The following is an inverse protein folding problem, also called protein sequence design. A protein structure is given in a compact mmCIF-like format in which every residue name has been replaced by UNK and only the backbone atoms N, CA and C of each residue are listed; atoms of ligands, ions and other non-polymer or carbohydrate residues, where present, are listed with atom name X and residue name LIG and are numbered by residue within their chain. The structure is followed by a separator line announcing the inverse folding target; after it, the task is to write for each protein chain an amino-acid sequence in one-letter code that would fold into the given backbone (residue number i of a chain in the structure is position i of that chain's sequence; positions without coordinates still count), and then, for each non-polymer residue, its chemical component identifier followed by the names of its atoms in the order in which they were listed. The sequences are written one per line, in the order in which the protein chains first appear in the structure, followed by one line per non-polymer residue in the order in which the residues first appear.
data_IF_270190473406
#
_entry.id   IF_270190473406
#
_cell.length_a   1.000
_cell.length_b   1.000
_cell.length_c   1.000
_cell.angle_alpha   90.00
_cell.angle_beta   90.00
_cell.angle_gamma   90.00
#
_symmetry.space_group_name_H-M   'P 1'
#
loop_
_entity.id
_entity.type
_entity.pdbx_description
1 polymer ?
#
# COMPACT_ATOMS: atom_id res chain seq x y z
N UNK A 1 58.04 -15.44 -0.96
CA UNK A 1 56.65 -16.64 -1.70
C UNK A 1 55.72 -17.05 -0.65
N UNK A 2 55.64 -17.25 0.59
CA UNK A 2 54.11 -17.30 1.45
C UNK A 2 53.71 -16.12 1.19
N UNK A 3 53.74 -14.78 1.10
CA UNK A 3 52.44 -13.98 0.69
C UNK A 3 52.28 -13.54 0.03
N UNK A 4 52.50 -14.11 -1.41
CA UNK A 4 51.67 -14.33 -2.83
C UNK A 4 51.08 -15.00 -2.42
N UNK A 5 51.33 -16.29 -1.76
CA UNK A 5 50.26 -17.86 -1.87
C UNK A 5 49.19 -17.29 -0.92
N UNK A 6 49.15 -16.61 0.19
CA UNK A 6 48.21 -16.15 0.95
C UNK A 6 47.46 -15.36 -0.09
N UNK A 7 47.75 -14.25 -0.63
CA UNK A 7 46.77 -13.17 -1.35
C UNK A 7 46.43 -13.88 -2.34
N UNK A 8 46.96 -14.53 -3.42
CA UNK A 8 46.18 -15.69 -4.44
C UNK A 8 44.83 -16.46 -3.38
N UNK A 9 44.98 -17.10 -2.35
CA UNK A 9 43.85 -17.50 -1.83
C UNK A 9 43.07 -16.98 -1.56
N UNK A 10 43.25 -15.64 -0.91
CA UNK A 10 42.46 -14.66 -0.75
C UNK A 10 41.60 -14.19 -1.56
N UNK A 11 42.24 -14.00 -2.68
CA UNK A 11 41.84 -13.50 -4.07
C UNK A 11 40.30 -14.79 -4.83
N UNK A 12 41.28 -16.02 -4.53
CA UNK A 12 40.06 -17.04 -5.01
C UNK A 12 38.85 -17.25 -4.01
N UNK A 13 38.87 -17.12 -2.88
CA UNK A 13 37.94 -17.43 -2.05
C UNK A 13 37.12 -16.15 -2.33
N UNK A 14 37.27 -14.84 -2.41
CA UNK A 14 36.45 -13.41 -2.37
C UNK A 14 35.65 -13.86 -3.95
N UNK A 15 36.89 -14.03 -5.02
CA UNK A 15 36.02 -14.89 -6.11
C UNK A 15 34.76 -15.57 -6.15
N UNK A 16 35.07 -16.36 -5.13
CA UNK A 16 34.39 -17.72 -5.13
C UNK A 16 33.00 -17.29 -4.39
N UNK A 17 32.83 -16.18 -3.56
CA UNK A 17 31.98 -15.74 -2.81
C UNK A 17 31.02 -14.81 -3.79
N UNK A 18 31.69 -14.24 -4.70
CA UNK A 18 30.94 -12.68 -5.25
C UNK A 18 30.16 -13.81 -6.54
N UNK A 19 31.21 -15.01 -7.25
CA UNK A 19 30.05 -16.13 -7.90
C UNK A 19 28.54 -16.84 -6.74
N UNK A 20 28.94 -17.06 -6.10
CA UNK A 20 27.83 -17.74 -4.87
C UNK A 20 27.09 -16.28 -4.81
N UNK A 21 27.03 -15.40 -4.58
CA UNK A 21 26.61 -14.03 -4.18
C UNK A 21 25.54 -14.01 -5.44
N UNK A 22 25.96 -13.88 -6.75
CA UNK A 22 25.43 -13.37 -8.20
C UNK A 22 24.78 -14.44 -8.57
N UNK A 23 25.09 -15.60 -8.04
CA UNK A 23 24.49 -17.25 -8.53
C UNK A 23 23.18 -16.97 -7.73
N UNK A 24 22.97 -16.48 -6.38
CA UNK A 24 21.83 -16.78 -5.64
C UNK A 24 20.97 -15.64 -5.62
N UNK A 25 21.24 -14.27 -6.26
CA UNK A 25 20.61 -13.23 -7.12
C UNK A 25 20.20 -13.47 -8.36
N UNK A 26 20.56 -14.57 -8.97
CA UNK A 26 19.92 -14.42 -10.53
C UNK A 26 18.86 -15.96 -10.03
N UNK A 27 18.60 -16.68 -9.25
CA UNK A 27 17.95 -17.40 -8.95
C UNK A 27 16.74 -16.99 -8.11
N UNK A 28 16.80 -15.86 -7.26
CA UNK A 28 15.87 -14.92 -6.37
C UNK A 28 15.27 -14.55 -7.70
N UNK A 29 15.86 -13.53 -8.95
CA UNK A 29 15.39 -12.94 -9.57
C UNK A 29 14.42 -13.73 -10.22
N UNK A 30 14.94 -14.97 -10.85
CA UNK A 30 14.24 -16.09 -11.77
C UNK A 30 13.06 -16.64 -10.86
N UNK A 31 12.99 -17.10 -10.30
CA UNK A 31 12.42 -17.53 -9.19
C UNK A 31 10.78 -16.21 -8.64
N UNK A 32 11.35 -15.07 -8.73
CA UNK A 32 10.12 -13.60 -7.93
C UNK A 32 9.59 -14.08 -9.95
N UNK A 33 10.18 -13.74 -10.95
CA UNK A 33 9.56 -13.83 -12.44
C UNK A 33 8.44 -14.88 -12.68
N UNK A 34 9.36 -16.17 -12.24
CA UNK A 34 8.28 -17.24 -12.40
C UNK A 34 7.44 -17.38 -11.31
N UNK A 35 7.27 -17.16 -10.18
CA UNK A 35 6.40 -16.76 -9.68
C UNK A 35 5.20 -15.69 -9.90
N UNK A 36 5.51 -14.38 -10.27
CA UNK A 36 4.73 -13.55 -10.80
C UNK A 36 4.20 -13.95 -12.05
N UNK A 37 4.44 -14.98 -12.95
CA UNK A 37 3.84 -15.09 -13.87
C UNK A 37 2.86 -15.69 -13.79
N UNK A 38 2.88 -16.78 -12.73
CA UNK A 38 2.09 -18.05 -12.20
C UNK A 38 0.70 -17.20 -11.20
N UNK A 39 1.23 -15.57 -10.34
CA UNK A 39 0.34 -14.85 -10.13
C UNK A 39 -0.85 -14.74 -11.31
N UNK A 40 -0.15 -14.52 -12.28
CA UNK A 40 -0.99 -13.61 -13.20
C UNK A 40 -2.06 -14.47 -14.03
N UNK A 41 -1.70 -15.98 -13.72
CA UNK A 41 -2.32 -17.12 -14.54
C UNK A 41 -3.15 -17.98 -13.67
N UNK A 42 -2.78 -18.17 -12.44
CA UNK A 42 -3.15 -19.04 -11.40
C UNK A 42 -4.17 -17.71 -10.26
N UNK A 43 -5.38 -18.13 -11.10
CA UNK A 43 -6.55 -17.25 -9.84
C UNK A 43 -6.52 -18.29 -8.68
N UNK A 44 -6.29 -19.26 -8.64
CA UNK A 44 -6.07 -19.97 -6.89
C UNK A 44 -5.15 -20.61 -6.91
N UNK A 45 -4.46 -20.52 -5.81
CA UNK A 45 -3.17 -20.99 -5.10
C UNK A 45 -2.58 -20.09 -4.62
N UNK A 46 -1.16 -20.14 -3.36
CA UNK A 46 -0.44 -19.18 -2.60
C UNK A 46 0.69 -19.51 -3.92
N UNK A 47 1.34 -18.43 -4.23
CA UNK A 47 2.87 -17.90 -5.20
C UNK A 47 2.90 -18.52 -3.78
N UNK A 48 4.26 -19.04 -3.83
CA UNK A 48 5.53 -19.58 -3.59
C UNK A 48 6.50 -18.49 -4.00
N UNK A 49 6.96 -17.49 -3.19
CA UNK A 49 8.38 -17.17 -3.91
C UNK A 49 9.41 -17.70 -3.35
N UNK A 50 10.09 -18.46 -3.54
CA UNK A 50 11.01 -19.66 -2.75
C UNK A 50 12.16 -19.74 -3.97
N UNK A 51 13.63 -19.77 -3.51
CA UNK A 51 14.67 -19.67 -3.87
C UNK A 51 15.57 -21.21 -3.63
N UNK A 52 15.89 -22.07 -4.30
CA UNK A 52 16.75 -22.71 -3.52
C UNK A 52 18.18 -21.79 -3.55
N UNK A 53 18.55 -20.96 -1.94
CA UNK A 53 19.87 -20.63 -2.20
C UNK A 53 21.05 -21.47 -1.52
N UNK A 54 22.18 -20.74 -2.24
CA UNK A 54 23.62 -21.52 -1.79
C UNK A 54 23.68 -20.91 -0.89
N UNK A 55 24.01 -19.55 -0.55
CA UNK A 55 24.78 -18.77 0.50
C UNK A 55 23.66 -19.43 2.12
N UNK A 56 24.32 -19.38 3.28
CA UNK A 56 23.41 -19.91 4.26
C UNK A 56 22.42 -18.54 4.72
N UNK A 57 21.36 -18.18 4.92
CA UNK A 57 21.02 -16.69 5.55
C UNK A 57 20.79 -15.93 4.53
N UNK A 58 20.63 -16.11 3.60
CA UNK A 58 20.06 -15.44 1.99
C UNK A 58 20.75 -14.04 2.68
N UNK A 59 22.01 -13.68 2.10
CA UNK A 59 22.41 -12.27 1.81
C UNK A 59 22.08 -11.68 0.96
N UNK A 60 21.80 -12.15 -0.28
CA UNK A 60 21.32 -11.27 -1.58
C UNK A 60 20.11 -11.40 -1.27
N UNK A 61 19.08 -11.48 -0.44
CA UNK A 61 17.85 -10.77 0.00
C UNK A 61 18.26 -9.49 0.75
N UNK A 62 19.03 -9.35 1.87
CA UNK A 62 19.32 -8.25 2.72
C UNK A 62 19.99 -6.99 1.84
N UNK A 63 20.99 -7.55 0.70
CA UNK A 63 21.92 -6.70 0.14
C UNK A 63 21.09 -5.90 -1.04
N UNK A 64 20.07 -6.33 -1.68
CA UNK A 64 19.47 -5.80 -2.81
C UNK A 64 18.42 -5.69 -2.28
N UNK A 65 17.34 -5.47 -1.37
CA UNK A 65 16.40 -4.73 -1.31
C UNK A 65 15.32 -6.04 -1.76
N UNK A 66 15.80 -7.41 -1.94
CA UNK A 66 14.91 -8.26 -2.72
C UNK A 66 13.99 -8.43 -1.30
N UNK A 67 14.33 -8.46 -0.34
CA UNK A 67 13.39 -8.85 1.12
C UNK A 67 12.13 -8.02 1.30
N UNK A 68 12.08 -6.56 0.99
CA UNK A 68 11.61 -5.75 1.08
C UNK A 68 10.44 -5.73 -0.20
N UNK A 69 10.96 -6.07 -1.69
CA UNK A 69 9.63 -6.33 -2.58
C UNK A 69 9.47 -7.84 -2.42
N UNK A 70 9.67 -8.51 -1.74
CA UNK A 70 9.21 -10.25 -1.22
C UNK A 70 7.89 -10.27 -0.81
N UNK A 71 8.31 -9.51 -0.03
CA UNK A 71 7.32 -8.84 1.76
C UNK A 71 5.97 -7.91 0.89
N UNK A 72 6.74 -7.32 0.12
CA UNK A 72 5.28 -6.62 -0.54
C UNK A 72 4.57 -7.13 -1.41
N UNK A 73 4.97 -8.14 -2.20
CA UNK A 73 4.62 -9.04 -3.32
C UNK A 73 3.61 -10.08 -2.42
N UNK A 74 3.72 -10.55 -1.32
CA UNK A 74 3.23 -10.94 -0.32
C UNK A 74 2.11 -10.63 0.34
N UNK A 75 2.09 -8.97 0.45
CA UNK A 75 0.81 -8.64 0.86
C UNK A 75 -0.23 -8.07 -0.31
N UNK A 76 0.89 -7.83 -1.69
CA UNK A 76 -0.38 -7.94 -2.38
C UNK A 76 -1.36 -9.00 -2.55
N UNK A 77 -0.67 -10.33 -2.85
CA UNK A 77 -1.61 -11.33 -2.44
C UNK A 77 -2.72 -11.21 -2.30
N UNK A 78 -2.61 -11.23 -0.13
CA UNK A 78 -3.17 -11.33 0.80
C UNK A 78 -4.13 -9.74 0.30
N UNK A 79 -3.81 -8.73 0.14
CA UNK A 79 -4.78 -7.89 -0.45
C UNK A 79 -5.81 -7.91 -1.33
N UNK A 80 -5.50 -8.85 -2.15
CA UNK A 80 -6.79 -9.53 -3.48
C UNK A 80 -7.44 -10.59 -2.99
N UNK A 81 -6.62 -11.58 -2.03
CA UNK A 81 -7.65 -12.08 -1.21
C UNK A 81 -8.90 -11.51 -0.40
N UNK A 82 -8.43 -10.76 0.61
CA UNK A 82 -9.22 -9.25 1.52
C UNK A 82 -10.20 -8.87 0.55
N UNK A 83 -9.80 -8.38 -0.65
CA UNK A 83 -11.39 -7.65 -1.26
C UNK A 83 -12.20 -8.40 -1.98
N UNK A 84 -11.80 -10.14 -2.36
CA UNK A 84 -12.73 -10.52 -2.83
C UNK A 84 -13.44 -11.31 -1.93
N UNK A 85 -13.44 -11.07 -0.41
CA UNK A 85 -13.96 -11.98 0.86
C UNK A 85 -14.88 -10.79 1.32
N UNK A 86 -16.08 -11.13 1.07
CA UNK A 86 -17.10 -9.78 1.55
C UNK A 86 -17.84 -10.13 3.29
N UNK A 87 -17.25 -10.80 4.04
CA UNK A 87 -17.25 -11.55 5.41
C UNK A 87 -16.63 -10.54 6.30
N UNK A 88 -17.25 -10.32 7.59
CA UNK A 88 -17.05 -9.64 9.11
C UNK A 88 -16.06 -10.30 9.45
N UNK A 89 -14.80 -11.40 8.79
CA UNK A 89 -13.77 -11.94 9.35
C UNK A 89 -12.83 -11.14 8.54
N UNK A 90 -13.04 -10.27 7.24
CA UNK A 90 -12.24 -9.46 6.70
C UNK A 90 -11.74 -8.05 7.72
N UNK A 91 -12.41 -7.84 8.48
CA UNK A 91 -11.90 -6.58 9.26
C UNK A 91 -10.51 -6.56 9.75
N UNK A 92 -10.80 -7.28 10.84
CA UNK A 92 -9.13 -8.29 11.61
C UNK A 92 -8.46 -8.32 10.49
N UNK A 93 -8.34 -9.04 9.81
CA UNK A 93 -7.73 -9.30 8.49
C UNK A 93 -6.79 -8.31 7.50
N UNK A 94 -7.82 -6.81 7.62
CA UNK A 94 -7.98 -5.58 6.74
C UNK A 94 -6.97 -4.97 7.37
N UNK A 95 -7.30 -5.04 9.23
CA UNK A 95 -6.43 -3.74 10.07
C UNK A 95 -4.58 -4.68 10.12
N UNK A 96 -4.49 -5.89 9.66
CA UNK A 96 -3.51 -6.44 10.05
C UNK A 96 -2.66 -6.01 8.63
N UNK A 97 -3.53 -6.26 7.69
CA UNK A 97 -3.14 -6.09 5.89
C UNK A 97 -2.44 -4.77 5.95
N UNK A 98 -3.02 -3.32 6.84
CA UNK A 98 -2.87 -2.19 6.64
C UNK A 98 -1.54 -1.70 7.79
N UNK A 99 -1.63 -2.72 9.05
CA UNK A 99 -0.77 -2.42 9.46
C UNK A 99 0.80 -3.08 8.83
N UNK A 100 1.16 -3.99 8.18
CA UNK A 100 1.68 -4.76 7.49
C UNK A 100 2.34 -3.80 6.33
N UNK A 101 1.74 -3.24 5.24
CA UNK A 101 1.59 -1.97 4.19
C UNK A 101 2.57 -1.26 4.98
N UNK A 102 1.94 -0.54 5.72
CA UNK A 102 2.33 0.93 6.54
C UNK A 102 3.92 0.95 7.03
N UNK A 103 4.12 -0.65 7.27
CA UNK A 103 5.59 -1.29 7.84
C UNK A 103 6.29 -1.26 6.81
N UNK A 104 6.05 -1.44 5.41
CA UNK A 104 6.72 -1.84 4.15
C UNK A 104 7.08 -0.72 3.52
N UNK A 105 5.61 0.13 3.80
CA UNK A 105 5.60 1.82 2.82
C UNK A 105 7.23 2.44 4.05
N UNK A 106 7.85 1.94 4.99
CA UNK A 106 9.19 2.44 5.46
C UNK A 106 9.84 1.64 5.37
N UNK A 107 10.46 1.17 4.57
CA UNK A 107 11.33 0.31 3.96
C UNK A 107 12.35 1.25 2.93
N UNK A 108 14.02 0.98 2.90
CA UNK A 108 14.45 1.74 2.05
C UNK A 108 14.61 1.46 0.90
N UNK A 109 13.83 0.17 0.47
CA UNK A 109 13.50 0.42 -0.69
C UNK A 109 12.42 1.10 -1.78
N UNK A 110 13.21 1.84 -2.10
CA UNK A 110 11.92 2.91 -2.70
C UNK A 110 10.56 2.15 -3.56
N UNK A 111 11.45 1.47 -4.49
CA UNK A 111 10.14 1.00 -5.20
C UNK A 111 9.42 -0.13 -4.25
N UNK A 112 9.87 -0.49 -3.07
CA UNK A 112 8.56 -1.47 -2.60
C UNK A 112 7.69 -0.70 -2.01
N UNK A 113 9.06 0.33 -1.20
CA UNK A 113 8.08 1.11 -0.36
C UNK A 113 6.93 1.97 -1.05
N UNK A 114 6.83 2.63 -2.13
CA UNK A 114 6.35 3.47 -2.91
C UNK A 114 4.98 2.57 -3.20
N UNK A 115 5.37 1.15 -4.15
CA UNK A 115 4.14 0.07 -4.17
C UNK A 115 3.27 -0.35 -2.88
N UNK A 116 3.83 -0.87 -1.52
CA UNK A 116 3.29 -0.51 -0.29
C UNK A 116 2.29 0.50 -0.18
N UNK A 117 2.54 1.87 -0.29
CA UNK A 117 2.33 3.11 -0.05
C UNK A 117 0.90 3.23 -1.15
N UNK A 118 0.71 3.02 -2.13
CA UNK A 118 -0.20 3.13 -3.09
C UNK A 118 -1.08 2.27 -3.13
N UNK A 119 -0.63 0.52 -2.86
CA UNK A 119 -2.06 -0.18 -2.05
C UNK A 119 -2.63 0.32 -0.95
N UNK A 120 -1.86 0.90 -0.13
CA UNK A 120 -2.45 1.14 1.08
C UNK A 120 -3.35 2.47 1.01
N UNK A 121 -2.91 3.66 0.41
CA UNK A 121 -3.76 4.03 -0.32
C UNK A 121 -5.02 3.52 -0.61
N UNK A 122 -4.95 2.81 -1.62
CA UNK A 122 -6.08 1.74 -2.22
C UNK A 122 -7.40 1.06 -1.24
N UNK A 123 -6.61 0.92 -0.52
CA UNK A 123 -7.17 -0.37 1.19
C UNK A 123 -8.11 1.22 1.84
N UNK A 124 -7.39 2.08 1.89
CA UNK A 124 -8.06 3.38 2.92
C UNK A 124 -9.55 3.71 1.72
N UNK A 125 -9.28 4.35 0.58
CA UNK A 125 -10.20 4.93 -0.16
C UNK A 125 -11.22 3.50 -0.37
N UNK A 126 -11.48 2.28 0.02
CA UNK A 126 -12.24 1.19 -0.43
C UNK A 126 -12.72 0.99 1.11
N UNK A 127 -12.66 1.60 2.15
CA UNK A 127 -13.13 1.38 3.57
C UNK A 127 -14.28 2.44 3.67
N UNK A 128 -15.87 1.95 3.36
CA UNK A 128 -16.40 2.56 3.71
C UNK A 128 -16.79 3.35 5.20
N UNK A 129 -15.80 2.57 6.35
CA UNK A 129 -16.32 2.49 7.47
C UNK A 129 -15.50 2.56 9.09
N UNK A 130 -14.54 3.92 8.52
CA UNK A 130 -13.80 4.87 9.41
C UNK A 130 -14.51 5.85 9.31
N UNK A 131 -15.22 6.41 10.13
CA UNK A 131 -16.24 7.45 10.73
C UNK A 131 -15.52 8.28 11.54
N UNK A 132 -14.26 8.35 11.97
CA UNK A 132 -13.43 9.26 12.84
C UNK A 132 -12.56 9.93 11.65
N UNK A 133 -11.83 9.07 10.74
CA UNK A 133 -11.17 9.65 9.81
C UNK A 133 -11.49 9.10 8.37
N UNK A 134 -11.88 10.74 7.49
CA UNK A 134 -11.68 10.77 6.23
C UNK A 134 -10.98 9.78 5.25
N UNK A 135 -11.86 8.53 4.99
CA UNK A 135 -11.09 7.59 4.07
C UNK A 135 -10.26 8.44 3.07
N UNK A 136 -11.12 9.24 1.93
CA UNK A 136 -10.33 9.89 1.34
C UNK A 136 -9.10 10.94 1.87
N UNK A 137 -9.15 11.51 2.66
CA UNK A 137 -7.75 11.83 3.15
C UNK A 137 -6.22 11.09 3.52
N UNK A 138 -6.94 10.02 3.93
CA UNK A 138 -5.77 9.27 4.17
C UNK A 138 -4.83 8.36 3.43
N UNK A 139 -5.95 8.11 1.95
CA UNK A 139 -5.64 7.85 0.50
C UNK A 139 -4.70 8.87 0.16
N UNK A 140 -5.40 10.03 0.17
CA UNK A 140 -4.57 11.15 -0.31
C UNK A 140 -3.03 11.00 0.44
N UNK A 141 -2.85 11.50 1.55
CA UNK A 141 -1.61 10.94 2.14
C UNK A 141 -0.65 9.69 1.97
N UNK A 142 -1.48 8.66 1.90
CA UNK A 142 -0.83 7.50 1.59
C UNK A 142 -0.51 7.57 0.03
N UNK A 143 -1.41 7.98 -0.80
CA UNK A 143 -0.71 8.19 -2.56
C UNK A 143 0.35 9.60 -2.69
N UNK A 144 0.48 10.05 -1.87
CA UNK A 144 1.58 11.17 -1.94
C UNK A 144 2.72 10.72 -1.12
N UNK A 145 2.48 9.66 -0.66
CA UNK A 145 4.26 9.02 0.19
C UNK A 145 4.24 8.56 -0.88
N UNK A 146 3.81 7.32 -1.23
CA UNK A 146 4.37 6.91 -2.75
C UNK A 146 4.77 7.71 -3.45
N UNK A 147 4.70 8.50 -3.83
CA UNK A 147 4.82 9.41 -5.18
C UNK A 147 6.08 10.29 -4.76
N UNK A 148 6.82 10.68 -3.65
CA UNK A 148 7.49 11.09 -2.68
C UNK A 148 8.54 9.68 -2.67
N UNK A 149 8.18 8.63 -2.28
CA UNK A 149 8.97 7.26 -1.79
C UNK A 149 9.95 6.89 -3.76
N UNK A 150 9.27 7.28 -4.52
CA UNK A 150 9.18 6.63 -6.34
C UNK A 150 8.85 7.76 -6.79
N UNK A 151 8.95 8.65 -7.56
CA UNK A 151 8.40 9.26 -8.26
C UNK A 151 8.33 8.89 -9.79
N UNK A 152 8.58 8.01 -10.30
CA UNK A 152 8.76 6.96 -11.45
C UNK A 152 7.03 5.85 -11.34
N UNK A 153 6.69 5.80 -9.95
CA UNK A 153 5.61 5.23 -9.77
C UNK A 153 4.51 6.11 -10.28
N UNK A 154 3.97 5.42 -11.57
CA UNK A 154 2.77 6.40 -12.71
C UNK A 154 1.38 5.80 -11.80
N UNK A 155 1.09 4.72 -11.50
CA UNK A 155 0.01 4.14 -10.74
C UNK A 155 -0.19 4.92 -9.53
N UNK A 156 0.98 5.27 -8.71
CA UNK A 156 0.66 6.16 -7.57
C UNK A 156 0.42 7.61 -7.78
N UNK A 157 0.79 8.32 -8.99
CA UNK A 157 0.54 9.20 -9.92
C UNK A 157 -1.42 9.41 -10.06
N UNK A 158 -1.42 8.61 -10.88
CA UNK A 158 -3.02 8.29 -11.63
C UNK A 158 -3.81 8.37 -10.30
N UNK A 159 -3.79 7.30 -9.21
CA UNK A 159 -4.69 7.23 -8.13
C UNK A 159 -4.52 8.43 -7.24
N UNK A 160 -3.70 9.58 -7.05
CA UNK A 160 -3.66 10.72 -6.29
C UNK A 160 -4.43 11.60 -7.21
N UNK A 161 -4.52 11.68 -8.39
CA UNK A 161 -5.28 12.62 -9.22
C UNK A 161 -6.94 12.07 -9.22
N UNK A 162 -6.93 10.95 -9.41
CA UNK A 162 -7.98 10.28 -9.51
C UNK A 162 -8.77 10.54 -8.20
N UNK A 163 -8.21 10.67 -7.15
CA UNK A 163 -8.80 11.17 -5.87
C UNK A 163 -8.70 12.08 -5.67
N UNK A 164 -7.93 12.74 -6.16
CA UNK A 164 -8.20 14.53 -5.75
C UNK A 164 -9.44 14.92 -6.48
N UNK A 165 -9.64 14.53 -7.93
CA UNK A 165 -10.87 15.26 -8.69
C UNK A 165 -11.89 14.90 -7.52
N UNK A 166 -11.83 13.44 -7.29
CA UNK A 166 -13.48 13.24 -7.21
C UNK A 166 -13.44 14.00 -5.77
N UNK A 167 -12.44 14.37 -5.20
CA UNK A 167 -12.88 15.37 -4.04
C UNK A 167 -12.89 16.31 -4.05
N UNK A 168 -12.65 17.39 -5.04
CA UNK A 168 -13.24 18.68 -5.67
C UNK A 168 -14.49 18.63 -6.58
N UNK A 169 -14.95 17.53 -6.89
CA UNK A 169 -16.19 16.97 -7.52
C UNK A 169 -17.19 17.19 -6.26
N UNK A 170 -16.85 16.53 -5.25
CA UNK A 170 -17.89 16.23 -4.14
C UNK A 170 -18.06 17.71 -3.32
N UNK A 171 -16.70 18.26 -2.99
CA UNK A 171 -17.16 19.86 -2.69
C UNK A 171 -18.01 20.83 -3.73
N UNK A 172 -17.64 20.94 -5.06
CA UNK A 172 -18.51 21.58 -6.18
C UNK A 172 -19.91 21.12 -5.37
N UNK A 173 -20.50 20.01 -5.22
CA UNK A 173 -21.77 19.71 -5.19
C UNK A 173 -22.07 19.75 -3.83
N UNK A 174 -21.29 20.09 -2.97
CA UNK A 174 -22.04 20.37 -1.77
C UNK A 174 -21.73 21.86 -1.77
N UNK A 175 -21.67 22.38 -2.48
CA UNK A 175 -21.90 23.92 -2.56
C UNK A 175 -22.77 24.29 -3.55
N UNK A 176 -23.40 23.57 -4.38
CA UNK A 176 -24.23 23.94 -5.63
C UNK A 176 -25.81 23.58 -5.21
N UNK A 177 -25.82 22.57 -3.60
CA UNK A 177 -27.13 22.85 -3.17
C UNK A 177 -27.84 24.17 -3.24
N UNK A 178 -29.09 24.53 -3.97
CA UNK A 178 -29.72 25.83 -3.62
C UNK A 178 -29.89 25.41 -2.29
N UNK A 179 -29.73 26.52 -0.88
CA UNK A 179 -30.54 26.50 0.63
C UNK A 179 -31.71 26.36 0.17
N UNK A 180 -32.32 25.15 0.62
CA UNK A 180 -33.75 24.92 0.67
C UNK A 180 -34.49 25.92 1.47
N UNK A 181 -35.41 26.46 1.21
CA UNK A 181 -35.65 28.09 1.07
C UNK A 181 -36.53 28.41 2.20
N UNK A 182 -35.49 29.35 2.95
CA UNK A 182 -36.51 29.77 4.13
C UNK A 182 -37.85 30.34 3.77
N UNK A 183 -38.73 29.22 4.36
CA UNK A 183 -40.18 29.71 4.17
C UNK A 183 -39.70 30.71 5.77
N UNK A 184 -40.36 31.79 5.47
CA UNK A 184 -40.32 32.74 6.31
C UNK A 184 -42.03 32.67 7.12
N UNK A 185 -41.83 31.76 8.13
CA UNK A 185 -43.51 31.95 8.34
C UNK A 185 -43.81 32.95 8.91
N UNK A 186 -44.51 33.69 8.04
CA UNK A 186 -45.22 34.92 8.94
C UNK A 186 -46.15 34.74 9.95
N UNK A 187 -45.63 34.38 11.20
CA UNK A 187 -45.89 34.62 12.46
C UNK A 187 -47.09 35.49 12.20
N UNK A 188 -48.61 35.60 12.40
CA UNK A 188 -49.40 36.48 12.84
C UNK A 188 -49.40 37.14 13.86
N UNK A 189 -49.50 38.38 14.29
CA UNK A 189 -49.57 38.63 15.48
C UNK A 189 -51.19 38.95 15.66
N UNK A 190 -51.53 37.92 17.07
CA UNK A 190 -52.39 37.44 17.22
C UNK A 190 -52.49 38.24 18.16
N UNK A 191 -53.19 39.18 18.87
CA UNK A 191 -53.24 39.87 20.13
C UNK A 191 -54.32 39.36 20.55
N UNK A 192 -54.33 38.63 22.16
CA UNK A 192 -55.26 38.21 22.65
C UNK A 192 -55.62 39.62 24.08
N UNK A 193 -56.74 39.98 24.58
CA UNK A 193 -57.13 40.59 25.34
C UNK A 193 -56.92 40.17 27.02
N UNK A 194 -56.45 40.56 27.84
CA UNK A 194 -56.81 40.01 28.91
C UNK A 194 -57.60 39.44 29.91
N UNK A 195 -57.42 38.24 30.98
CA UNK A 195 -58.22 37.56 32.20
C UNK A 195 -57.62 37.75 33.29
N UNK A 196 -58.32 38.52 34.14
CA UNK A 196 -58.28 38.68 35.65
C UNK A 196 -58.93 37.50 36.05
N UNK A 197 -58.49 36.85 37.25
CA UNK A 197 -59.40 36.06 37.70
C UNK A 197 -58.65 34.94 39.43
N UNK A 198 -59.04 35.80 40.42
CA UNK A 198 -58.88 34.83 41.56
C UNK A 198 -57.60 34.16 41.77
#
# INVERSE_FOLDING_TARGET
MKLKLVLAAVCLAVAALALALARDVWLWEKAMRDADRRAQFARTGPASWEAATVLPGDPALRLLGIHDDLAYRRLYVRASAVAAESSSATTSQRSLLEADLARVSRTTNAVAASAAANLLGVLFFTDPDDPENSPAERAVGAFQDATLSDPANASAKANLELILRQLSTSQLKGRSSPGGGDKGGRGGAGLAPGGKGY
#
